data_IF_600274903894
#
_entry.id   IF_600274903894
#
_cell.length_a   1.000
_cell.length_b   1.000
_cell.length_c   1.000
_cell.angle_alpha   90.00
_cell.angle_beta   90.00
_cell.angle_gamma   90.00
#
_symmetry.space_group_name_H-M   'P 1'
#
loop_
_entity.id
_entity.type
_entity.pdbx_description
1 polymer ?
#
# COMPACT_ATOMS: atom_id res chain seq x y z
N UNK A 1 13.43 -8.90 -45.32
CA UNK A 1 13.19 -9.21 -46.49
C UNK A 1 12.52 -7.55 -46.59
N UNK A 2 13.68 -6.68 -47.13
CA UNK A 2 13.16 -4.90 -47.13
C UNK A 2 12.87 -4.51 -48.12
N UNK A 3 11.92 -3.98 -48.63
CA UNK A 3 11.90 -3.10 -49.94
C UNK A 3 11.59 -1.68 -49.22
N UNK A 4 12.59 -0.64 -49.54
CA UNK A 4 12.87 0.67 -50.29
C UNK A 4 11.47 1.51 -50.98
N UNK A 5 11.18 2.38 -50.37
CA UNK A 5 10.19 3.29 -51.31
C UNK A 5 10.12 4.47 -50.28
N UNK A 6 10.62 5.92 -51.04
CA UNK A 6 10.56 7.35 -50.67
C UNK A 6 11.06 7.67 -49.21
N UNK A 7 12.83 7.41 -49.11
CA UNK A 7 13.52 8.69 -48.99
C UNK A 7 13.22 9.33 -47.66
N UNK A 8 12.59 9.20 -46.51
CA UNK A 8 12.42 9.71 -45.14
C UNK A 8 12.54 7.96 -44.35
N UNK A 9 13.87 8.44 -43.52
CA UNK A 9 13.70 7.06 -42.75
C UNK A 9 12.97 7.36 -41.21
N UNK A 10 11.62 7.11 -41.28
CA UNK A 10 10.87 7.18 -40.27
C UNK A 10 11.14 5.52 -39.80
N UNK A 11 12.29 5.36 -38.56
CA UNK A 11 12.21 4.80 -38.03
C UNK A 11 11.56 4.40 -37.07
N UNK A 12 10.04 4.15 -37.13
CA UNK A 12 9.79 3.81 -36.58
C UNK A 12 10.08 3.02 -35.21
N UNK A 13 10.23 3.62 -33.62
CA UNK A 13 10.83 3.83 -32.61
C UNK A 13 9.38 2.07 -32.42
N UNK A 14 9.44 0.71 -32.98
CA UNK A 14 8.80 -0.41 -32.08
C UNK A 14 8.91 -0.89 -31.01
N UNK A 15 9.86 -0.12 -30.90
CA UNK A 15 10.24 -0.71 -28.81
C UNK A 15 9.88 0.29 -28.23
N UNK A 16 9.45 1.85 -28.58
CA UNK A 16 8.37 2.34 -27.69
C UNK A 16 7.08 1.85 -27.20
N UNK A 17 6.00 1.70 -28.49
CA UNK A 17 4.97 0.92 -28.58
C UNK A 17 5.29 -0.40 -27.51
N UNK A 18 5.80 -1.36 -27.94
CA UNK A 18 6.37 -2.22 -27.09
C UNK A 18 6.45 -2.60 -25.90
N UNK A 19 7.04 -1.75 -24.85
CA UNK A 19 7.29 -0.87 -24.03
C UNK A 19 6.23 -0.21 -23.24
N UNK A 20 5.73 0.22 -24.21
CA UNK A 20 4.45 0.93 -23.22
C UNK A 20 2.93 -0.41 -22.99
N UNK A 21 2.99 -0.85 -24.30
CA UNK A 21 2.88 -2.69 -24.18
C UNK A 21 2.61 -3.49 -22.34
N UNK A 22 4.12 -3.47 -22.89
CA UNK A 22 4.35 -4.29 -21.20
C UNK A 22 4.32 -3.67 -20.13
N UNK A 23 4.09 -2.07 -20.21
CA UNK A 23 3.76 -1.22 -18.68
C UNK A 23 2.26 -1.38 -18.49
N UNK A 24 1.73 -1.15 -19.15
CA UNK A 24 0.04 -1.29 -19.43
C UNK A 24 -0.57 -2.67 -18.78
N UNK A 25 0.64 -3.97 -19.37
CA UNK A 25 -0.02 -4.91 -18.83
C UNK A 25 0.30 -5.28 -17.40
N UNK A 26 1.69 -4.67 -17.23
CA UNK A 26 1.75 -5.08 -15.78
C UNK A 26 1.21 -4.20 -14.50
N UNK A 27 0.72 -2.78 -15.29
CA UNK A 27 -0.07 -1.86 -14.69
C UNK A 27 -1.55 -2.56 -13.83
N UNK A 28 -1.92 -3.44 -15.04
CA UNK A 28 -3.43 -4.04 -14.96
C UNK A 28 -2.88 -5.00 -14.06
N UNK A 29 -1.54 -6.15 -14.08
CA UNK A 29 -1.97 -7.21 -12.96
C UNK A 29 -2.35 -6.94 -11.53
N UNK A 30 -1.01 -5.66 -11.63
CA UNK A 30 -1.34 -4.83 -9.95
C UNK A 30 -1.88 -4.40 -9.88
N UNK A 31 -3.02 -3.53 -10.23
CA UNK A 31 -4.45 -3.29 -10.40
C UNK A 31 -5.19 -4.50 -9.45
N UNK A 32 -5.12 -5.28 -10.47
CA UNK A 32 -5.75 -6.50 -10.01
C UNK A 32 -5.48 -7.42 -8.90
N UNK A 33 -4.26 -7.47 -8.70
CA UNK A 33 -3.70 -7.62 -7.50
C UNK A 33 -3.88 -7.13 -6.11
N UNK A 34 -4.19 -4.95 -6.25
CA UNK A 34 -4.59 -4.93 -5.46
C UNK A 34 -5.93 -4.35 -5.37
N UNK A 35 -6.89 -5.55 -5.68
CA UNK A 35 -8.27 -5.40 -5.67
C UNK A 35 -8.85 -5.66 -4.63
N UNK A 36 -8.12 -6.10 -3.64
CA UNK A 36 -8.57 -6.63 -2.19
C UNK A 36 -8.42 -5.22 -1.20
N UNK A 37 -7.15 -4.25 -1.79
CA UNK A 37 -6.82 -2.77 -1.07
C UNK A 37 -8.17 -2.38 -1.18
N UNK A 38 -8.55 -1.78 0.06
CA UNK A 38 -9.81 -1.23 0.12
C UNK A 38 -9.79 0.08 0.26
N UNK A 39 -11.03 1.04 0.19
CA UNK A 39 -10.53 2.34 -0.12
C UNK A 39 -10.92 2.81 1.67
N UNK A 40 -9.12 3.39 2.29
CA UNK A 40 -9.00 3.65 3.33
C UNK A 40 -9.49 4.56 3.75
N UNK A 41 -9.62 4.59 5.17
CA UNK A 41 -10.38 5.53 6.27
C UNK A 41 -10.17 6.21 7.35
N UNK A 42 -10.24 7.27 7.85
CA UNK A 42 -9.61 7.87 8.92
C UNK A 42 -9.90 7.05 10.41
N UNK A 43 -9.01 7.05 10.91
CA UNK A 43 -9.23 6.13 12.70
C UNK A 43 -10.36 7.19 13.48
N UNK A 44 -10.23 8.64 13.14
CA UNK A 44 -11.76 9.11 13.64
C UNK A 44 -13.02 8.70 12.93
N UNK A 45 -13.07 8.62 11.95
CA UNK A 45 -14.30 7.82 10.55
C UNK A 45 -14.76 6.93 11.37
N UNK A 46 -14.04 5.70 11.69
CA UNK A 46 -14.03 4.46 11.81
C UNK A 46 -14.59 4.32 13.87
N UNK A 47 -13.85 4.82 14.25
CA UNK A 47 -14.04 5.08 15.86
C UNK A 47 -15.68 5.33 16.27
N UNK A 48 -16.06 6.06 15.11
CA UNK A 48 -17.64 6.75 15.71
C UNK A 48 -18.50 5.43 15.37
N UNK A 49 -18.14 4.41 14.57
CA UNK A 49 -18.86 3.63 13.97
C UNK A 49 -18.98 2.15 14.90
N UNK A 50 -20.57 1.78 15.46
CA UNK A 50 -20.66 0.49 16.02
C UNK A 50 -19.93 -0.75 15.57
N UNK A 51 -20.06 -0.95 14.31
CA UNK A 51 -19.45 -1.82 13.33
C UNK A 51 -18.27 -1.07 12.19
N UNK A 52 -17.42 -1.05 12.40
CA UNK A 52 -16.64 -0.11 12.06
C UNK A 52 -16.43 -1.13 10.58
N UNK A 53 -16.20 -0.21 9.18
CA UNK A 53 -15.80 -1.51 7.88
C UNK A 53 -14.91 -0.36 7.11
N UNK A 54 -14.20 -0.79 6.17
CA UNK A 54 -13.83 -0.24 5.05
C UNK A 54 -14.45 -1.02 3.60
N UNK A 55 -14.45 -0.26 2.73
CA UNK A 55 -15.07 -1.20 1.24
C UNK A 55 -13.93 -1.43 0.55
N UNK A 56 -13.92 -2.01 0.09
CA UNK A 56 -13.24 -3.09 -1.25
C UNK A 56 -13.49 -2.30 -2.75
N UNK A 57 -12.66 -2.66 -3.33
CA UNK A 57 -13.09 -1.85 -4.49
C UNK A 57 -14.08 -2.63 -5.52
N UNK A 58 -14.80 -4.09 -5.04
CA UNK A 58 -15.56 -5.01 -5.38
C UNK A 58 -16.80 -4.89 -4.64
N UNK A 59 -16.74 -3.49 -3.58
CA UNK A 59 -18.23 -3.48 -2.88
C UNK A 59 -18.10 -4.17 -2.04
N UNK A 60 -17.51 -4.46 -1.78
CA UNK A 60 -17.71 -5.64 -0.39
C UNK A 60 -17.26 -4.98 0.82
N UNK A 61 -17.90 -5.07 2.03
CA UNK A 61 -17.60 -4.57 3.36
C UNK A 61 -16.04 -5.56 4.19
N UNK A 62 -15.07 -4.49 4.59
CA UNK A 62 -14.24 -5.63 5.33
C UNK A 62 -13.98 -4.41 6.99
N UNK A 63 -14.53 -5.85 7.91
CA UNK A 63 -15.10 -5.36 8.80
C UNK A 63 -13.67 -4.77 10.00
N UNK A 64 -13.37 -3.74 10.51
CA UNK A 64 -12.23 -3.97 11.55
C UNK A 64 -12.66 -3.77 13.10
N UNK A 65 -11.78 -4.26 13.66
CA UNK A 65 -12.00 -4.94 14.76
C UNK A 65 -11.81 -3.69 15.27
N UNK A 66 -12.99 -3.70 16.72
CA UNK A 66 -13.09 -2.62 17.39
C UNK A 66 -11.90 -1.94 18.32
N UNK A 67 -11.47 -3.06 19.17
CA UNK A 67 -10.06 -2.70 20.16
C UNK A 67 -9.03 -2.60 19.41
N UNK A 68 -8.70 -2.62 18.16
CA UNK A 68 -7.65 -2.56 17.33
C UNK A 68 -7.61 -0.87 16.70
N UNK A 69 -8.94 -0.53 16.66
CA UNK A 69 -8.81 0.98 16.82
C UNK A 69 -9.02 1.63 17.94
N UNK A 70 -9.54 1.20 19.29
CA UNK A 70 -8.95 1.87 20.61
C UNK A 70 -7.64 1.68 20.60
N UNK A 71 -7.03 0.49 20.61
CA UNK A 71 -5.36 0.37 20.90
C UNK A 71 -4.88 1.85 19.73
N UNK A 72 -5.13 2.05 18.87
CA UNK A 72 -4.19 2.75 18.03
C UNK A 72 -4.49 4.35 18.52
N UNK A 73 -6.30 4.66 19.51
CA UNK A 73 -6.08 5.41 19.61
C UNK A 73 -5.64 6.14 21.16
N UNK A 74 -5.54 4.93 21.79
CA UNK A 74 -4.64 4.77 22.74
C UNK A 74 -3.13 5.45 23.06
N UNK A 75 -2.31 5.24 21.83
CA UNK A 75 -1.15 5.14 21.81
C UNK A 75 -1.00 6.63 20.52
N UNK A 76 -2.06 7.39 19.91
CA UNK A 76 -1.73 8.16 19.46
C UNK A 76 -2.97 9.57 19.65
N UNK A 77 -2.18 10.58 19.67
CA UNK A 77 -2.80 12.18 20.02
C UNK A 77 -3.84 12.09 19.24
N UNK A 78 -5.10 12.34 19.68
CA UNK A 78 -6.73 13.10 19.22
C UNK A 78 -6.94 13.68 18.37
N UNK A 79 -5.96 14.93 18.05
CA UNK A 79 -5.48 15.78 16.71
C UNK A 79 -4.99 15.36 15.64
N UNK A 80 -4.60 13.59 15.51
CA UNK A 80 -3.73 13.25 14.63
C UNK A 80 -5.09 12.07 13.97
N UNK A 81 -5.85 11.40 14.46
CA UNK A 81 -6.87 10.68 14.42
C UNK A 81 -7.11 10.71 12.96
N UNK A 82 -7.80 12.31 12.49
CA UNK A 82 -8.38 12.05 11.45
C UNK A 82 -7.49 12.17 10.15
N UNK A 83 -5.94 12.21 10.55
CA UNK A 83 -4.70 11.93 9.51
C UNK A 83 -4.09 10.57 9.35
N UNK A 84 -4.77 9.60 10.52
CA UNK A 84 -4.41 7.98 10.15
C UNK A 84 -5.20 7.76 9.64
N UNK A 85 -4.82 6.86 8.40
CA UNK A 85 -5.60 6.20 7.28
C UNK A 85 -5.57 4.93 7.45
N UNK A 86 -6.86 4.10 7.48
CA UNK A 86 -6.53 2.72 8.04
C UNK A 86 -7.28 1.69 6.70
N UNK A 87 -7.09 0.70 6.46
CA UNK A 87 -5.98 -0.10 6.90
C UNK A 87 -4.40 0.68 6.76
N UNK A 88 -3.67 0.33 7.52
CA UNK A 88 -2.07 0.35 7.30
C UNK A 88 -2.10 -0.69 6.43
N UNK A 89 -1.04 0.48 5.15
CA UNK A 89 -0.51 -0.62 3.92
C UNK A 89 1.03 -0.87 4.13
N UNK A 90 0.75 -2.45 4.13
CA UNK A 90 2.22 -3.27 4.12
C UNK A 90 2.52 -3.36 2.72
N UNK A 91 3.02 -2.11 2.23
CA UNK A 91 3.86 -2.54 0.83
C UNK A 91 4.22 -3.44 0.90
N UNK A 92 4.43 -4.32 -0.61
CA UNK A 92 5.33 -4.89 -1.06
C UNK A 92 6.32 -4.62 -2.00
N UNK A 93 7.53 -4.52 -1.98
CA UNK A 93 8.32 -3.64 -2.91
C UNK A 93 9.90 -5.19 -3.51
N UNK A 94 9.59 -4.90 -4.42
CA UNK A 94 10.74 -5.63 -4.98
C UNK A 94 12.31 -5.21 -4.98
N UNK A 95 12.43 -4.02 -4.33
CA UNK A 95 13.96 -3.50 -4.15
C UNK A 95 14.94 -4.05 -3.22
N UNK A 96 14.21 -5.16 -2.42
CA UNK A 96 15.11 -5.97 -1.48
C UNK A 96 15.40 -7.57 -2.24
N UNK A 97 16.52 -8.04 -1.85
CA UNK A 97 16.46 -9.53 -1.94
C UNK A 97 15.98 -10.16 -0.73
N UNK A 98 15.69 -9.43 0.11
CA UNK A 98 14.85 -10.60 1.67
C UNK A 98 13.64 -9.90 1.76
N UNK A 99 12.29 -10.38 2.35
CA UNK A 99 11.73 -10.11 2.52
C UNK A 99 10.77 -8.85 3.13
N UNK A 100 10.70 -7.82 2.91
CA UNK A 100 10.66 -6.77 3.76
C UNK A 100 9.81 -5.58 2.94
N UNK A 101 8.66 -5.20 3.43
CA UNK A 101 7.90 -4.02 3.36
C UNK A 101 8.04 -2.56 3.97
N UNK A 102 7.44 -1.89 2.90
CA UNK A 102 7.53 -0.61 3.57
C UNK A 102 6.04 -0.06 3.92
N UNK A 103 5.96 0.43 5.07
CA UNK A 103 4.79 1.44 5.67
C UNK A 103 4.98 3.00 5.30
N UNK A 104 4.27 3.14 4.61
CA UNK A 104 4.20 4.97 4.69
C UNK A 104 3.32 6.21 4.91
N UNK A 105 3.74 7.19 5.08
CA UNK A 105 2.67 8.11 5.76
C UNK A 105 3.37 8.60 7.01
N UNK A 106 3.63 9.53 7.61
CA UNK A 106 3.59 9.94 8.98
C UNK A 106 3.65 9.33 10.00
N UNK A 107 1.69 9.41 10.33
CA UNK A 107 1.33 8.99 11.52
C UNK A 107 1.08 7.19 11.28
N UNK A 108 0.82 6.73 9.70
CA UNK A 108 1.29 5.36 10.11
C UNK A 108 2.80 4.55 10.40
N UNK A 109 3.73 5.40 10.49
CA UNK A 109 4.63 5.11 10.74
C UNK A 109 4.99 4.99 11.90
N UNK A 110 4.54 5.95 12.51
CA UNK A 110 4.46 6.63 14.33
C UNK A 110 3.50 5.88 15.04
N UNK A 111 2.58 4.80 14.29
CA UNK A 111 1.45 3.95 14.54
C UNK A 111 2.41 2.50 15.10
N UNK A 112 3.03 2.54 13.50
CA UNK A 112 4.12 0.88 13.86
C UNK A 112 5.36 1.44 14.50
N UNK A 113 5.65 2.35 15.05
CA UNK A 113 6.66 2.70 15.88
C UNK A 113 6.21 2.07 17.18
N UNK A 114 5.31 2.57 17.77
CA UNK A 114 4.26 2.56 19.01
C UNK A 114 3.95 1.02 19.16
N UNK A 115 3.48 0.56 18.16
CA UNK A 115 3.24 -0.70 18.24
C UNK A 115 4.56 -2.00 18.27
N UNK A 116 5.74 -1.26 17.70
CA UNK A 116 6.47 -2.35 17.76
C UNK A 116 7.54 -1.95 18.54
N UNK A 117 7.63 -0.82 19.06
CA UNK A 117 8.68 -0.20 20.52
C UNK A 117 9.97 0.00 19.95
N UNK A 118 9.40 0.14 18.31
CA UNK A 118 11.16 -0.02 17.42
C UNK A 118 11.19 1.77 17.61
N UNK A 119 13.01 2.18 17.24
CA UNK A 119 13.35 3.36 16.92
C UNK A 119 13.48 4.07 15.29
N UNK A 120 12.78 3.24 14.31
CA UNK A 120 12.39 3.08 13.36
C UNK A 120 11.44 4.71 13.24
N UNK A 121 11.74 5.49 12.46
CA UNK A 121 10.63 6.77 12.57
C UNK A 121 11.21 7.26 10.92
N UNK A 122 10.06 8.11 10.44
CA UNK A 122 9.98 9.08 9.55
C UNK A 122 8.57 8.59 8.39
N UNK A 123 8.67 9.63 6.98
CA UNK A 123 7.43 8.77 6.02
C UNK A 123 7.33 7.78 5.71
N UNK A 124 8.60 7.00 5.90
CA UNK A 124 8.73 5.59 5.12
C UNK A 124 10.00 5.04 6.06
N UNK A 125 9.13 3.90 6.54
CA UNK A 125 10.12 2.62 7.12
C UNK A 125 9.99 1.08 6.89
N UNK A 126 11.29 0.54 7.06
CA UNK A 126 10.90 -0.51 5.94
C UNK A 126 11.08 -1.79 7.31
N UNK A 127 9.91 -2.73 7.18
CA UNK A 127 9.58 -3.90 8.43
C UNK A 127 10.32 -5.44 7.66
N UNK A 128 10.86 -5.73 8.62
CA UNK A 128 11.39 -7.60 7.95
C UNK A 128 10.10 -8.42 8.56
N UNK A 129 10.54 -9.54 7.91
CA UNK A 129 9.51 -10.35 8.73
C UNK A 129 9.42 -10.66 9.89
N UNK A 130 10.17 -10.50 11.00
CA UNK A 130 9.56 -10.81 12.09
C UNK A 130 9.26 -9.51 12.90
N UNK A 131 9.08 -7.93 12.14
CA UNK A 131 8.48 -7.10 12.87
C UNK A 131 7.13 -6.89 12.30
N UNK A 132 6.77 -7.92 11.12
CA UNK A 132 5.64 -7.85 10.09
C UNK A 132 4.86 -8.68 11.13
N UNK A 133 5.48 -9.98 11.24
CA UNK A 133 4.69 -10.75 12.04
C UNK A 133 3.99 -10.02 13.45
N UNK A 134 5.10 -9.84 14.00
CA UNK A 134 4.37 -9.07 15.38
C UNK A 134 3.55 -7.92 15.02
N UNK A 135 3.46 -7.07 14.13
CA UNK A 135 2.77 -6.00 13.85
C UNK A 135 1.45 -6.52 13.88
N UNK A 136 1.48 -7.83 12.66
CA UNK A 136 0.13 -8.51 12.43
C UNK A 136 -0.86 -8.91 13.29
N UNK A 137 0.08 -9.60 14.57
CA UNK A 137 -0.43 -10.45 15.65
C UNK A 137 -1.15 -9.14 16.31
N UNK A 138 -0.91 -8.23 16.39
CA UNK A 138 -1.52 -6.85 16.78
C UNK A 138 -2.57 -5.84 16.66
N UNK A 139 -2.33 -5.92 15.14
CA UNK A 139 -3.25 -5.66 14.55
C UNK A 139 -3.65 -6.11 13.29
N UNK A 140 -4.14 -7.28 13.13
CA UNK A 140 -4.47 -7.72 12.24
C UNK A 140 -5.66 -7.42 10.96
N UNK A 141 -6.32 -6.54 11.46
CA UNK A 141 -7.82 -6.21 10.78
C UNK A 141 -7.35 -4.78 10.07
N UNK A 142 -6.77 -3.91 11.03
CA UNK A 142 -6.18 -2.61 10.85
C UNK A 142 -5.17 -2.13 9.62
N UNK A 143 -4.47 -3.65 9.65
CA UNK A 143 -2.75 -3.80 8.13
C UNK A 143 -3.56 -4.59 6.72
N UNK A 144 -3.04 -3.89 6.09
CA UNK A 144 -3.57 -5.13 4.66
C UNK A 144 -2.28 -4.86 3.69
N UNK A 145 -1.72 -5.92 3.05
CA UNK A 145 -0.78 -6.02 2.02
C UNK A 145 -1.32 -5.31 0.45
N UNK A 146 -0.35 -4.40 0.48
CA UNK A 146 -0.52 -3.67 -1.08
C UNK A 146 0.54 -3.74 -1.75
N UNK A 147 0.38 -4.15 -3.14
CA UNK A 147 1.15 -4.11 -4.10
C UNK A 147 1.90 -2.94 -4.71
N UNK A 148 2.83 -2.42 -4.68
CA UNK A 148 3.67 -1.19 -5.40
C UNK A 148 4.39 -1.69 -6.84
N UNK A 149 4.28 -0.88 -8.01
CA UNK A 149 5.23 -1.22 -9.31
C UNK A 149 5.64 0.21 -9.51
N UNK A 150 6.79 0.05 -9.48
CA UNK A 150 7.57 1.55 -9.69
C UNK A 150 7.80 1.02 -11.16
N UNK A 151 6.98 1.62 -12.31
CA UNK A 151 7.66 2.13 -13.90
C UNK A 151 8.38 3.15 -13.81
N UNK A 152 9.32 2.75 -14.07
CA UNK A 152 10.08 4.17 -14.36
C UNK A 152 10.22 4.57 -15.83
N UNK A 153 9.47 5.95 -15.75
CA UNK A 153 9.08 6.89 -17.02
C UNK A 153 10.48 7.56 -17.45
#
# INVERSE_FOLDING_TARGET
MNYTWGGLDVSMDHRGEHRLGIDRTIMNLVRNMNAHVPLRRSLKELLRERRPYVTGRDGRRQYISRDELELISEIMPIEEWGRIRLPILLEMTTEFEETALWVRGDNECRVVQRILGTRKSGKKIVLYLPEIQRLRRRLPTTTQYAFYTHLNH
#
